data_IF_769332196895
#
_entry.id   IF_769332196895
#
_cell.length_a   1.000
_cell.length_b   1.000
_cell.length_c   1.000
_cell.angle_alpha   90.00
_cell.angle_beta   90.00
_cell.angle_gamma   90.00
#
_symmetry.space_group_name_H-M   'P 1'
#
loop_
_entity.id
_entity.type
_entity.pdbx_description
1 polymer ?
#
# COMPACT_ATOMS: atom_id res chain seq x y z
N UNK A 1 3.95 17.46 -8.19
CA UNK A 1 4.83 16.65 -7.23
C UNK A 1 5.68 17.16 -7.08
N UNK A 2 6.08 17.50 -5.61
CA UNK A 2 7.53 17.36 -5.40
C UNK A 2 7.98 16.90 -4.41
N UNK A 3 8.99 16.35 -5.05
CA UNK A 3 9.60 15.35 -3.99
C UNK A 3 11.49 15.85 -2.98
N UNK A 4 11.18 15.69 -1.94
CA UNK A 4 12.41 16.37 -0.93
C UNK A 4 12.72 15.32 -0.05
N UNK A 5 13.97 15.01 0.37
CA UNK A 5 14.66 14.01 1.11
C UNK A 5 14.83 15.56 2.76
N UNK A 6 14.42 14.60 3.67
CA UNK A 6 14.02 15.45 4.84
C UNK A 6 15.34 14.15 5.93
N UNK A 7 15.66 13.06 5.47
CA UNK A 7 16.42 12.36 6.35
C UNK A 7 17.21 11.27 5.24
N UNK A 8 18.46 10.97 6.28
CA UNK A 8 18.86 9.77 5.03
C UNK A 8 17.71 8.88 4.89
N UNK A 9 17.23 8.26 5.98
CA UNK A 9 16.53 7.04 5.33
C UNK A 9 14.64 7.66 4.89
N UNK A 10 14.53 8.74 4.53
CA UNK A 10 12.94 9.42 4.45
C UNK A 10 13.23 10.53 3.66
N UNK A 11 12.05 10.53 2.42
CA UNK A 11 11.64 11.19 1.75
C UNK A 11 10.21 11.64 2.03
N UNK A 12 9.84 13.03 1.58
CA UNK A 12 8.45 13.86 1.89
C UNK A 12 7.87 14.32 0.35
N UNK A 13 7.24 14.08 0.20
CA UNK A 13 6.64 13.63 -1.54
C UNK A 13 5.32 14.91 -1.13
N UNK A 14 4.88 16.05 -1.44
CA UNK A 14 4.06 17.36 -1.34
C UNK A 14 3.36 17.03 -2.96
N UNK A 15 2.15 16.63 -3.04
CA UNK A 15 1.24 17.15 -4.10
C UNK A 15 0.74 18.64 -4.45
N UNK A 16 0.48 18.79 -5.18
CA UNK A 16 -0.50 20.08 -5.44
C UNK A 16 -1.62 20.47 -4.19
N UNK A 17 -1.86 21.13 -3.79
CA UNK A 17 -3.08 21.82 -2.81
C UNK A 17 -4.34 21.80 -3.57
N UNK A 18 -5.22 20.35 -3.72
CA UNK A 18 -6.36 20.88 -4.51
C UNK A 18 -6.89 22.04 -4.30
N UNK A 19 -7.75 22.30 -5.46
CA UNK A 19 -8.62 23.21 -5.64
C UNK A 19 -10.10 22.98 -4.55
N UNK A 20 -10.50 23.36 -4.31
CA UNK A 20 -11.91 23.51 -3.61
C UNK A 20 -12.77 22.33 -4.26
N UNK A 21 -13.18 21.23 -3.79
CA UNK A 21 -13.98 20.41 -4.46
C UNK A 21 -13.13 19.03 -5.32
N UNK A 22 -11.76 19.37 -5.41
CA UNK A 22 -10.80 17.90 -6.20
C UNK A 22 -9.92 17.43 -5.01
N UNK A 23 -9.56 16.31 -5.15
CA UNK A 23 -8.34 16.07 -4.46
C UNK A 23 -7.22 15.36 -5.53
N UNK A 24 -5.67 16.02 -4.97
CA UNK A 24 -4.89 15.48 -5.74
C UNK A 24 -4.29 14.28 -6.56
N UNK A 25 -4.89 13.00 -5.52
CA UNK A 25 -4.98 11.75 -6.45
C UNK A 25 -6.62 11.54 -7.52
N UNK A 26 -7.25 12.43 -7.59
CA UNK A 26 -7.98 12.45 -8.33
C UNK A 26 -7.47 13.02 -10.03
N UNK A 27 -6.35 13.50 -9.81
CA UNK A 27 -5.76 13.84 -10.73
C UNK A 27 -4.76 12.93 -11.59
N UNK A 28 -4.69 12.38 -12.90
CA UNK A 28 -4.24 11.26 -13.20
C UNK A 28 -2.97 11.62 -13.80
N UNK A 29 -2.10 13.04 -13.84
CA UNK A 29 -1.14 13.43 -14.26
C UNK A 29 -0.27 13.22 -12.71
N UNK A 30 -0.65 13.68 -11.88
CA UNK A 30 -0.08 13.34 -10.50
C UNK A 30 0.01 12.12 -10.03
N UNK A 31 -0.94 11.44 -9.98
CA UNK A 31 -1.48 9.82 -9.76
C UNK A 31 -0.43 8.87 -10.63
N UNK A 32 -0.17 9.55 -11.98
CA UNK A 32 1.12 8.86 -13.11
C UNK A 32 2.78 9.15 -12.49
N UNK A 33 2.53 10.38 -11.93
CA UNK A 33 3.81 10.42 -11.87
C UNK A 33 4.44 10.26 -10.07
N UNK A 34 3.21 10.29 -8.72
CA UNK A 34 3.60 9.32 -7.40
C UNK A 34 3.71 7.84 -7.83
N UNK A 35 2.79 6.98 -8.54
CA UNK A 35 2.80 5.45 -8.78
C UNK A 35 4.46 5.49 -9.71
N UNK A 36 5.01 6.16 -10.32
CA UNK A 36 6.23 5.86 -10.85
C UNK A 36 7.10 6.13 -9.98
N UNK A 37 7.17 7.04 -8.80
CA UNK A 37 7.83 7.16 -7.94
C UNK A 37 8.18 6.49 -6.81
N UNK A 38 6.53 5.68 -6.05
CA UNK A 38 6.70 4.85 -5.60
C UNK A 38 6.91 3.55 -6.25
N UNK A 39 6.51 3.08 -7.25
CA UNK A 39 7.06 2.12 -7.79
C UNK A 39 8.38 1.62 -8.33
N UNK A 40 9.32 3.03 -8.20
CA UNK A 40 10.51 2.42 -8.62
C UNK A 40 11.57 2.96 -7.08
N UNK A 41 10.84 3.12 -6.47
CA UNK A 41 11.14 3.52 -4.86
C UNK A 41 12.26 2.12 -4.45
N UNK A 42 11.25 0.94 -4.49
CA UNK A 42 12.47 -0.59 -3.86
C UNK A 42 11.84 -1.87 -4.83
N UNK A 43 12.15 -2.66 -4.42
CA UNK A 43 11.87 -3.68 -5.08
C UNK A 43 10.37 -4.04 -4.98
N UNK A 44 9.78 -3.99 -6.04
CA UNK A 44 8.00 -4.79 -6.20
C UNK A 44 8.19 -6.29 -5.75
N UNK A 45 6.73 -6.44 -5.17
CA UNK A 45 5.45 -6.18 -5.10
C UNK A 45 5.33 -4.88 -3.62
N UNK A 46 4.30 -4.48 -4.27
CA UNK A 46 3.96 -3.20 -3.19
C UNK A 46 2.56 -3.84 -2.23
N UNK A 47 2.74 -3.68 -1.13
CA UNK A 47 1.21 -4.52 -0.12
C UNK A 47 0.75 -3.02 0.48
N UNK A 48 -0.61 -2.67 -0.18
CA UNK A 48 -1.31 -1.58 0.65
C UNK A 48 -2.16 -2.09 1.99
N UNK A 49 -1.76 -1.10 3.38
CA UNK A 49 -2.57 -1.71 4.28
C UNK A 49 -3.72 -0.48 4.42
N UNK A 50 -5.17 -0.77 4.65
CA UNK A 50 -5.98 -0.20 4.72
C UNK A 50 -6.68 -0.30 6.26
N UNK A 51 -6.40 0.79 6.87
CA UNK A 51 -7.48 0.85 7.86
C UNK A 51 -8.92 1.02 8.26
N UNK A 52 -9.69 -0.15 8.33
CA UNK A 52 -11.34 0.12 7.77
C UNK A 52 -11.99 -0.20 6.46
N UNK A 53 -13.01 0.06 6.56
CA UNK A 53 -13.71 -0.38 5.16
C UNK A 53 -13.03 -0.82 3.76
N UNK A 54 -12.47 -1.19 3.06
CA UNK A 54 -12.20 -2.12 1.72
C UNK A 54 -12.82 -2.89 0.29
N UNK A 55 -14.44 -2.50 0.86
CA UNK A 55 -15.55 -2.86 0.23
C UNK A 55 -15.24 -2.03 -0.95
N UNK A 56 -14.95 -1.03 -1.17
CA UNK A 56 -14.50 -0.28 -2.47
C UNK A 56 -13.38 -0.74 -3.14
N UNK A 57 -12.48 -1.85 -2.79
CA UNK A 57 -11.70 -2.50 -3.29
C UNK A 57 -12.27 -4.15 -3.68
N UNK A 58 -13.48 -3.76 -4.34
CA UNK A 58 -14.56 -4.80 -5.12
C UNK A 58 -13.49 -5.48 -5.85
N UNK A 59 -12.96 -6.61 -6.10
CA UNK A 59 -12.03 -7.61 -6.78
C UNK A 59 -11.40 -7.04 -7.60
N UNK A 60 -10.82 -6.22 -8.01
CA UNK A 60 -9.32 -6.12 -9.21
C UNK A 60 -8.89 -6.89 -9.01
N UNK A 61 -9.04 -7.93 -10.17
CA UNK A 61 -8.20 -9.35 -10.23
C UNK A 61 -7.67 -9.79 -11.27
N UNK A 62 -6.77 -10.40 -11.24
CA UNK A 62 -6.22 -11.21 -12.82
C UNK A 62 -7.29 -12.67 -12.27
N UNK A 63 -6.76 -13.03 -10.77
CA UNK A 63 -7.97 -13.86 -10.22
C UNK A 63 -7.11 -14.93 -10.07
N UNK A 64 -6.87 -15.97 -9.22
CA UNK A 64 -8.10 -16.40 -7.97
C UNK A 64 -7.92 -16.49 -6.96
N UNK A 65 -9.21 -16.30 -6.04
CA UNK A 65 -9.55 -17.38 -4.53
C UNK A 65 -10.43 -18.70 -5.11
N UNK A 66 -10.55 -19.59 -4.10
CA UNK A 66 -10.81 -20.61 -4.69
C UNK A 66 -10.71 -21.49 -3.07
N UNK A 67 -11.60 -20.50 -2.50
CA UNK A 67 -12.07 -21.02 -0.69
C UNK A 67 -12.99 -22.22 -1.21
N UNK A 68 -13.18 -23.66 -0.31
CA UNK A 68 -12.81 -24.32 0.42
C UNK A 68 -12.37 -25.86 0.30
N UNK A 69 -12.18 -27.00 1.26
CA UNK A 69 -12.23 -26.63 2.72
C UNK A 69 -10.54 -27.64 3.19
N UNK A 70 -10.59 -28.29 4.29
CA UNK A 70 -10.53 -29.58 4.74
C UNK A 70 -9.18 -30.18 3.97
N UNK A 71 -8.07 -30.51 4.66
CA UNK A 71 -6.94 -31.92 4.45
C UNK A 71 -5.83 -30.92 3.15
N UNK A 72 -5.19 -30.44 3.39
CA UNK A 72 -3.41 -30.28 2.69
C UNK A 72 -2.79 -30.41 1.72
N UNK A 73 -1.65 -29.99 1.31
CA UNK A 73 -1.31 -30.30 -0.38
C UNK A 73 -1.19 -29.64 -1.57
N UNK A 74 -2.15 -28.50 -2.09
CA UNK A 74 -1.90 -27.36 -3.00
C UNK A 74 -1.94 -25.59 -2.63
N UNK A 75 -0.81 -25.13 -3.14
CA UNK A 75 -1.07 -23.84 -2.10
C UNK A 75 -1.97 -22.89 -3.06
N UNK A 76 -2.18 -21.78 -1.94
CA UNK A 76 -3.16 -20.50 -2.13
C UNK A 76 -2.63 -19.41 -1.67
N UNK A 77 -2.65 -18.38 -2.43
CA UNK A 77 -2.12 -16.96 -2.39
C UNK A 77 -3.24 -15.92 -1.18
N UNK A 78 -2.01 -15.15 -0.28
CA UNK A 78 -2.30 -15.10 0.79
C UNK A 78 -3.59 -13.56 0.81
N UNK A 79 -4.47 -12.99 1.67
CA UNK A 79 -4.52 -12.24 1.92
C UNK A 79 -4.72 -11.90 3.56
N UNK A 80 -3.63 -11.57 4.34
CA UNK A 80 -3.39 -11.62 5.69
C UNK A 80 -4.00 -10.09 6.41
N UNK A 81 -4.90 -10.88 7.32
CA UNK A 81 -5.91 -10.20 8.37
C UNK A 81 -4.88 -9.94 9.42
N UNK A 82 -5.58 -8.40 10.02
CA UNK A 82 -4.86 -8.42 11.40
C UNK A 82 -6.28 -8.04 12.41
N UNK A 83 -6.10 -8.95 13.50
CA UNK A 83 -6.97 -9.30 14.45
C UNK A 83 -7.80 -8.08 14.97
N UNK A 84 -7.23 -7.00 15.27
CA UNK A 84 -7.88 -5.88 16.55
C UNK A 84 -8.58 -4.88 15.85
N UNK A 85 -8.22 -4.73 14.54
CA UNK A 85 -8.94 -3.26 13.91
C UNK A 85 -10.04 -3.30 12.73
N UNK A 86 -10.35 -4.28 12.33
CA UNK A 86 -11.44 -4.66 10.64
C UNK A 86 -10.13 -3.50 9.83
N UNK A 87 -8.85 -4.01 9.57
CA UNK A 87 -7.96 -3.62 8.68
C UNK A 87 -7.95 -4.58 7.64
N UNK A 88 -7.38 -4.05 5.94
CA UNK A 88 -7.55 -4.95 5.12
C UNK A 88 -6.11 -4.87 4.54
N UNK A 89 -5.79 -5.88 3.85
CA UNK A 89 -4.64 -5.96 3.24
C UNK A 89 -4.25 -6.11 1.59
N UNK A 90 -4.21 -5.76 0.44
CA UNK A 90 -3.83 -5.80 -0.80
C UNK A 90 -2.44 -5.70 -1.42
N UNK A 91 -2.71 -6.91 -2.12
CA UNK A 91 -1.33 -7.36 -2.92
C UNK A 91 -1.03 -6.12 -4.02
N UNK A 92 -0.45 -5.45 -4.57
CA UNK A 92 0.03 -4.41 -6.02
C UNK A 92 0.82 -5.35 -6.47
N UNK A 93 0.76 -6.12 -7.32
CA UNK A 93 2.01 -6.91 -8.26
C UNK A 93 2.28 -5.87 -9.48
N UNK A 94 1.64 -4.85 -9.44
CA UNK A 94 2.26 -3.94 -10.97
C UNK A 94 1.88 -2.54 -10.52
N UNK A 95 2.51 -1.63 -11.27
CA UNK A 95 2.36 -0.65 -11.39
C UNK A 95 1.02 0.22 -11.63
N UNK A 96 0.47 -0.69 -12.56
CA UNK A 96 -0.99 -0.73 -13.03
C UNK A 96 -2.45 -0.50 -11.91
N UNK A 97 -1.58 -1.41 -11.29
CA UNK A 97 -2.58 -2.08 -9.58
C UNK A 97 -2.85 -0.99 -8.76
N UNK A 98 -1.37 -0.52 -8.52
CA UNK A 98 -0.64 0.64 -7.42
C UNK A 98 -1.64 2.49 -8.21
N UNK A 99 -1.70 1.83 -9.43
CA UNK A 99 -2.79 3.59 -10.06
C UNK A 99 -3.61 3.28 -9.71
N UNK A 100 -4.29 2.11 -9.75
CA UNK A 100 -6.04 2.01 -10.04
C UNK A 100 -6.38 2.17 -8.57
N UNK A 101 -5.85 1.86 -7.12
CA UNK A 101 -5.45 1.12 -6.19
C UNK A 101 -5.85 3.02 -5.45
N UNK A 102 -4.47 3.68 -5.94
CA UNK A 102 -4.20 5.54 -5.26
C UNK A 102 -5.86 6.16 -5.75
N UNK A 103 -6.07 5.84 -7.10
CA UNK A 103 -7.14 6.62 -7.68
C UNK A 103 -8.77 7.06 -6.69
N UNK A 104 -8.85 5.23 -6.60
CA UNK A 104 -9.89 4.33 -6.00
C UNK A 104 -10.12 4.73 -4.97
N UNK A 105 -8.95 4.46 -3.77
CA UNK A 105 -9.56 5.04 -2.46
C UNK A 105 -9.54 6.51 -2.05
N UNK A 106 -10.98 6.06 -1.56
CA UNK A 106 -12.12 7.32 -1.01
C UNK A 106 -11.50 7.73 0.36
N UNK A 107 -10.48 7.15 1.24
CA UNK A 107 -9.74 7.41 2.60
C UNK A 107 -8.33 6.52 2.54
N UNK A 108 -7.81 7.38 1.46
CA UNK A 108 -6.19 7.39 1.33
C UNK A 108 -5.17 7.31 2.80
N UNK A 109 -5.67 8.30 3.32
CA UNK A 109 -4.81 8.92 4.66
C UNK A 109 -4.88 7.56 5.74
N UNK A 110 -5.81 6.90 5.51
CA UNK A 110 -5.41 5.29 6.28
C UNK A 110 -4.97 3.79 5.53
N UNK A 111 -3.97 4.47 4.29
CA UNK A 111 -3.36 3.73 4.00
C UNK A 111 -2.10 3.68 4.13
N UNK A 112 -1.53 2.05 4.71
CA UNK A 112 0.39 2.33 4.59
C UNK A 112 0.17 0.99 2.90
N UNK A 113 1.16 1.84 2.60
CA UNK A 113 2.26 0.88 1.55
C UNK A 113 3.57 0.21 1.95
N UNK A 114 3.32 -0.79 1.86
CA UNK A 114 4.53 -1.37 2.37
C UNK A 114 5.68 -2.02 1.16
N UNK A 115 6.80 -2.14 1.13
CA UNK A 115 7.61 -2.97 0.39
C UNK A 115 8.05 -4.55 1.35
N UNK A 116 7.52 -5.78 1.27
CA UNK A 116 7.99 -6.07 1.35
C UNK A 116 9.65 -6.90 1.74
N UNK A 117 10.29 -7.24 2.67
CA UNK A 117 11.35 -7.44 3.26
C UNK A 117 11.68 -9.02 2.33
N UNK A 118 11.06 -9.90 2.58
CA UNK A 118 11.17 -11.24 2.00
C UNK A 118 10.23 -11.66 1.05
N UNK A 119 8.90 -11.62 1.00
CA UNK A 119 7.70 -12.41 0.48
C UNK A 119 6.75 -11.59 0.93
N UNK A 120 5.79 -11.78 0.56
CA UNK A 120 4.46 -11.03 1.03
C UNK A 120 4.14 -11.81 2.58
N UNK A 121 3.85 -13.67 2.20
CA UNK A 121 3.78 -14.25 3.06
C UNK A 121 4.38 -14.00 4.50
N UNK A 122 5.85 -14.31 4.57
CA UNK A 122 6.77 -13.74 5.25
C UNK A 122 6.49 -12.30 6.23
N UNK A 123 6.37 -11.52 5.71
CA UNK A 123 6.13 -9.99 5.61
C UNK A 123 5.01 -9.83 6.50
N UNK A 124 3.78 -10.65 5.98
CA UNK A 124 2.35 -10.52 7.05
C UNK A 124 2.94 -11.10 8.40
N UNK A 125 3.53 -12.55 8.17
CA UNK A 125 3.30 -13.52 9.34
C UNK A 125 4.23 -12.61 10.31
N UNK A 126 5.23 -11.86 9.94
CA UNK A 126 6.02 -11.24 10.95
C UNK A 126 5.43 -9.91 11.54
N UNK A 127 4.32 -9.11 10.66
CA UNK A 127 3.58 -8.25 11.16
C UNK A 127 2.33 -8.81 12.24
N UNK A 128 1.70 -9.71 11.59
CA UNK A 128 0.76 -10.52 12.41
C UNK A 128 1.26 -11.21 14.19
N UNK A 129 2.54 -11.53 13.76
CA UNK A 129 3.12 -11.64 15.31
C UNK A 129 3.81 -10.77 16.34
N UNK A 130 3.94 -9.51 15.45
CA UNK A 130 4.83 -8.08 16.35
C UNK A 130 4.20 -7.34 16.53
N UNK A 131 3.58 -6.84 15.42
CA UNK A 131 2.99 -5.80 14.79
C UNK A 131 3.91 -4.58 14.82
N UNK A 132 5.32 -5.11 14.51
CA UNK A 132 6.36 -4.13 13.90
C UNK A 132 6.51 -4.47 12.54
N UNK A 133 6.57 -2.99 11.65
CA UNK A 133 6.85 -3.00 10.60
C UNK A 133 8.35 -3.13 9.66
N UNK A 134 9.38 -2.88 11.05
CA UNK A 134 10.51 -3.38 10.72
C UNK A 134 11.03 -4.79 10.48
N UNK A 135 10.55 -5.65 11.22
CA UNK A 135 10.51 -7.20 10.55
C UNK A 135 9.84 -7.35 9.32
N UNK A 136 8.50 -7.01 8.74
CA UNK A 136 7.84 -7.20 7.89
C UNK A 136 8.50 -6.45 6.57
N UNK A 137 8.93 -5.32 6.26
CA UNK A 137 9.03 -4.36 5.08
C UNK A 137 10.25 -3.64 5.56
N UNK A 138 11.38 -3.51 3.70
CA UNK A 138 12.26 -2.43 3.75
C UNK A 138 12.15 -1.12 3.80
N UNK A 139 10.58 -0.86 3.31
CA UNK A 139 10.22 0.68 3.33
C UNK A 139 8.76 0.39 3.88
N UNK A 140 8.05 1.67 4.00
CA UNK A 140 6.96 1.97 4.39
C UNK A 140 6.71 3.22 3.55
N UNK A 141 5.10 3.71 2.84
CA UNK A 141 5.09 4.41 2.93
C UNK A 141 3.55 5.03 3.46
N UNK A 142 3.40 6.31 4.36
CA UNK A 142 1.93 6.77 4.81
C UNK A 142 1.76 7.70 4.02
N UNK A 143 0.37 8.30 3.56
CA UNK A 143 -0.83 8.80 3.63
C UNK A 143 -0.94 10.17 4.68
N UNK A 144 -0.87 11.76 4.01
CA UNK A 144 -1.54 12.29 5.11
C UNK A 144 -2.35 13.25 4.33
N UNK A 145 -3.12 14.40 4.92
CA UNK A 145 -3.83 15.10 4.09
C UNK A 145 -4.20 14.78 2.91
N UNK A 146 -5.56 13.67 3.27
CA UNK A 146 -5.76 13.36 2.00
C UNK A 146 -4.79 12.65 0.78
N UNK A 147 -3.93 12.44 1.23
CA UNK A 147 -2.69 12.18 0.29
C UNK A 147 -2.05 13.39 -0.49
N UNK A 148 -2.50 14.58 -0.32
CA UNK A 148 -1.39 15.52 -0.79
C UNK A 148 -0.37 15.53 0.19
N UNK A 149 0.03 14.56 1.30
CA UNK A 149 1.61 14.56 1.72
C UNK A 149 1.31 12.93 1.63
N UNK A 150 2.68 12.42 0.92
CA UNK A 150 3.21 11.35 1.34
C UNK A 150 4.36 11.07 1.91
N UNK A 151 4.97 10.53 3.21
CA UNK A 151 6.11 10.43 3.71
C UNK A 151 6.46 8.99 3.26
N UNK A 152 7.86 8.59 2.75
CA UNK A 152 8.12 7.30 2.23
C UNK A 152 9.50 6.89 3.40
N UNK A 153 9.51 6.18 4.22
CA UNK A 153 10.79 5.79 5.02
C UNK A 153 11.27 4.32 4.65
N UNK A 154 12.45 4.13 4.68
CA UNK A 154 13.23 2.79 4.54
C UNK A 154 13.55 2.42 6.33
N UNK A 155 13.10 1.22 6.37
CA UNK A 155 12.95 0.77 7.50
C UNK A 155 14.49 -0.13 7.37
N UNK A 156 15.21 0.30 8.56
CA UNK A 156 16.82 -0.94 8.58
C UNK A 156 16.30 -1.95 9.13
#
# INVERSE_FOLDING_TARGET
>A
MRVSQVAFDRFLVELPTPEPGYTPLTDREEVDHLVRFLWEYATPPVLALVAGDASWCQPWSPRRVSWEPEDADCGVFEIAWHPDRGSHAVVLGSQDELRRFLAACPVISQVALLWPRVDIAKSFMKLAENGDWRGAADAVARFARQGSEITVQQLR
#
